data_IF_632389061825
#
_entry.id   IF_632389061825
#
_cell.length_a   1.000
_cell.length_b   1.000
_cell.length_c   1.000
_cell.angle_alpha   90.00
_cell.angle_beta   90.00
_cell.angle_gamma   90.00
#
_symmetry.space_group_name_H-M   'P 1'
#
loop_
_entity.id
_entity.type
_entity.pdbx_description
1 polymer ?
#
# COMPACT_ATOMS: atom_id res chain seq x y z
N UNK A 1 -7.35 4.04 23.36
CA UNK A 1 -8.08 2.50 22.71
C UNK A 1 -7.36 0.97 22.51
N UNK A 2 -7.78 0.31 21.91
CA UNK A 2 -6.82 -0.96 21.15
C UNK A 2 -6.99 -0.71 20.25
N UNK A 3 -5.94 -1.00 19.62
CA UNK A 3 -4.82 -1.10 18.01
C UNK A 3 -6.02 -1.42 17.27
N UNK A 4 -6.78 -2.34 16.90
CA UNK A 4 -7.94 -3.09 16.13
C UNK A 4 -9.34 -1.85 16.29
N UNK A 5 -9.50 -0.88 17.22
CA UNK A 5 -10.40 0.05 17.71
C UNK A 5 -10.00 1.42 16.61
N UNK A 6 -8.70 1.59 16.94
CA UNK A 6 -8.28 2.76 16.00
C UNK A 6 -7.94 2.43 14.36
N UNK A 7 -7.63 0.89 13.87
CA UNK A 7 -7.88 0.77 13.05
C UNK A 7 -8.91 0.46 12.12
N UNK A 8 -10.06 0.07 12.39
CA UNK A 8 -11.41 -0.19 12.11
C UNK A 8 -12.19 1.44 12.01
N UNK A 9 -11.70 2.70 13.27
CA UNK A 9 -12.19 4.18 12.66
C UNK A 9 -11.59 4.52 11.49
N UNK A 10 -10.23 4.63 11.01
CA UNK A 10 -9.28 4.63 10.08
C UNK A 10 -9.79 3.91 8.45
N UNK A 11 -10.22 2.34 8.81
CA UNK A 11 -10.82 1.85 7.35
C UNK A 11 -12.15 2.75 6.96
N UNK A 12 -13.35 3.07 8.08
CA UNK A 12 -14.22 3.63 8.22
C UNK A 12 -13.84 5.04 7.70
N UNK A 13 -13.14 5.59 7.69
CA UNK A 13 -12.69 7.07 6.99
C UNK A 13 -11.81 7.06 5.47
N UNK A 14 -11.92 6.09 5.59
CA UNK A 14 -11.38 5.68 4.64
C UNK A 14 -12.01 4.83 3.33
N UNK A 15 -12.87 4.30 3.85
CA UNK A 15 -13.67 3.36 3.03
C UNK A 15 -13.61 2.18 2.86
N UNK A 16 -12.45 1.46 3.24
CA UNK A 16 -11.74 0.39 2.93
C UNK A 16 -12.44 -0.62 3.73
N UNK A 17 -12.81 -2.04 3.00
CA UNK A 17 -13.20 -3.51 3.85
C UNK A 17 -12.40 -3.93 4.05
N UNK A 18 -12.57 -5.13 5.24
CA UNK A 18 -11.09 -6.30 5.47
C UNK A 18 -10.89 -6.87 4.33
N UNK A 19 -12.04 -7.10 3.43
CA UNK A 19 -11.54 -7.64 2.00
C UNK A 19 -10.27 -7.49 1.21
N UNK A 20 -10.43 -5.82 1.15
CA UNK A 20 -9.51 -5.15 0.43
C UNK A 20 -8.29 -5.06 1.43
N UNK A 21 -7.96 -4.89 2.53
CA UNK A 21 -7.35 -4.97 3.77
C UNK A 21 -6.78 -6.28 3.64
N UNK A 22 -7.40 -7.15 3.35
CA UNK A 22 -6.78 -8.93 3.30
C UNK A 22 -6.29 -9.07 1.75
N UNK A 23 -6.60 -8.60 0.93
CA UNK A 23 -6.08 -8.64 -0.39
C UNK A 23 -4.80 -7.95 -0.26
N UNK A 24 -4.30 -6.65 0.28
CA UNK A 24 -3.31 -5.77 0.30
C UNK A 24 -1.99 -6.58 0.85
N UNK A 25 -2.76 -6.91 2.47
CA UNK A 25 -1.96 -7.98 3.15
C UNK A 25 -1.13 -9.01 2.55
N UNK A 26 -1.92 -9.56 1.53
CA UNK A 26 -2.33 -11.20 0.93
C UNK A 26 -2.35 -11.94 2.27
N UNK A 27 -3.55 -11.68 2.85
CA UNK A 27 -3.71 -12.37 3.97
C UNK A 27 -4.98 -13.03 3.49
N UNK A 28 -5.89 -13.89 4.47
CA UNK A 28 -7.23 -14.18 4.38
C UNK A 28 -8.42 -13.42 5.18
N UNK A 29 -9.36 -13.06 4.14
CA UNK A 29 -10.17 -12.22 5.14
C UNK A 29 -10.71 -12.72 6.60
N UNK A 30 -11.00 -13.62 6.81
CA UNK A 30 -11.08 -14.04 8.26
C UNK A 30 -10.03 -14.40 9.44
N UNK A 31 -8.76 -14.48 8.54
CA UNK A 31 -7.75 -13.74 9.17
C UNK A 31 -7.58 -12.31 9.51
N UNK A 32 -7.94 -11.63 9.40
CA UNK A 32 -8.04 -10.33 9.06
C UNK A 32 -9.56 -9.58 9.93
N UNK A 33 -10.41 -10.72 10.07
CA UNK A 33 -11.59 -10.64 10.81
C UNK A 33 -11.16 -11.06 12.58
N UNK A 34 -10.08 -12.27 12.62
CA UNK A 34 -10.44 -12.40 14.11
C UNK A 34 -9.48 -11.57 14.71
N UNK A 35 -8.38 -10.95 13.61
CA UNK A 35 -7.58 -9.64 14.57
C UNK A 35 -8.65 -8.54 14.68
N UNK A 36 -9.52 -8.02 13.65
CA UNK A 36 -10.40 -6.82 14.28
C UNK A 36 -11.10 -7.05 15.18
N UNK A 37 -11.35 -8.30 15.51
CA UNK A 37 -12.27 -8.97 16.81
C UNK A 37 -11.90 -8.67 18.22
N UNK A 38 -10.15 -8.85 17.78
CA UNK A 38 -9.62 -9.16 19.27
C UNK A 38 -9.58 -10.64 19.46
N UNK A 39 -10.02 -11.77 18.55
CA UNK A 39 -9.51 -13.02 19.16
C UNK A 39 -9.06 -13.76 19.02
N UNK A 40 -7.77 -13.32 18.26
CA UNK A 40 -6.43 -13.22 18.04
C UNK A 40 -5.41 -12.24 18.13
N UNK A 41 -4.10 -12.66 18.95
CA UNK A 41 -3.27 -11.03 19.17
C UNK A 41 -2.12 -11.31 17.98
N UNK A 42 -2.11 -10.39 17.04
CA UNK A 42 -1.47 -10.39 16.34
C UNK A 42 -0.17 -9.90 17.19
N UNK A 43 1.30 -9.96 16.51
CA UNK A 43 2.21 -9.43 16.57
C UNK A 43 2.45 -7.45 16.37
N UNK A 44 3.38 -6.94 17.46
CA UNK A 44 3.60 -6.24 17.08
C UNK A 44 4.27 -5.33 15.54
N UNK A 45 5.22 -6.26 14.94
CA UNK A 45 5.28 -5.71 13.72
C UNK A 45 3.88 -6.03 12.63
N UNK A 46 3.02 -6.86 12.90
CA UNK A 46 1.94 -7.47 11.92
C UNK A 46 0.92 -5.87 12.44
N UNK A 47 0.83 -5.22 13.57
CA UNK A 47 0.03 -4.02 13.57
C UNK A 47 0.43 -3.28 12.97
N UNK A 48 1.93 -3.08 13.09
CA UNK A 48 2.53 -2.17 12.34
C UNK A 48 2.39 -1.82 11.01
N UNK A 49 2.74 -3.23 9.99
CA UNK A 49 1.99 -3.37 8.55
C UNK A 49 1.01 -2.65 8.48
N UNK A 50 -0.35 -3.31 9.22
CA UNK A 50 -1.98 -2.71 9.06
C UNK A 50 -1.62 -0.90 9.24
N UNK A 51 -1.19 -0.20 10.11
CA UNK A 51 -1.24 0.88 10.63
C UNK A 51 -0.54 1.63 9.22
N UNK A 52 0.58 1.04 8.68
CA UNK A 52 1.36 1.52 7.52
C UNK A 52 0.40 2.01 6.24
N UNK A 53 -0.20 0.60 6.29
CA UNK A 53 -1.14 0.31 4.92
C UNK A 53 -2.20 1.40 5.48
N UNK A 54 -3.20 1.86 6.63
CA UNK A 54 -3.82 2.82 6.75
C UNK A 54 -3.60 4.27 6.68
N UNK A 55 -2.30 4.12 6.98
CA UNK A 55 -1.71 5.88 6.93
C UNK A 55 -1.88 6.55 8.01
N UNK A 56 -1.97 5.42 9.67
CA UNK A 56 -1.34 5.47 10.88
C UNK A 56 -0.04 5.79 11.35
N UNK A 57 0.92 6.71 11.28
CA UNK A 57 2.02 7.31 11.21
C UNK A 57 2.56 7.57 13.06
N UNK A 58 1.68 8.31 13.24
CA UNK A 58 1.52 9.02 14.60
C UNK A 58 0.64 8.57 15.68
N UNK A 59 1.10 7.27 16.23
CA UNK A 59 0.29 6.65 17.59
C UNK A 59 1.30 6.38 18.63
N UNK A 60 1.09 6.75 19.56
CA UNK A 60 1.51 6.72 21.07
C UNK A 60 0.94 5.28 21.32
N UNK A 61 2.21 4.32 21.63
CA UNK A 61 1.51 2.97 22.58
C UNK A 61 2.09 3.25 24.13
N UNK A 62 0.85 3.38 24.74
CA UNK A 62 0.97 3.57 26.40
C UNK A 62 1.19 2.63 27.14
N UNK A 63 1.44 2.39 28.48
CA UNK A 63 2.58 1.28 29.19
C UNK A 63 0.87 0.38 29.30
N UNK A 64 -0.40 0.59 29.21
CA UNK A 64 -1.60 -0.23 29.40
C UNK A 64 -1.68 -1.14 28.53
N UNK A 65 -0.77 -1.15 27.08
CA UNK A 65 -1.39 -1.74 26.08
C UNK A 65 -2.31 -1.10 25.49
N UNK A 66 -2.86 -0.02 25.78
CA UNK A 66 -3.55 0.96 24.45
C UNK A 66 -3.03 2.00 23.79
N UNK A 67 -3.63 2.10 22.40
CA UNK A 67 -2.37 3.04 21.60
C UNK A 67 -3.46 4.88 21.29
N UNK A 68 -3.46 6.04 21.75
CA UNK A 68 -3.45 7.04 21.54
C UNK A 68 -2.99 7.82 20.26
N UNK A 69 -3.80 8.04 19.35
CA UNK A 69 -3.65 9.03 18.70
C UNK A 69 -2.75 10.64 18.39
N UNK A 70 -1.25 10.55 18.34
CA UNK A 70 -0.73 10.90 18.41
C UNK A 70 -0.44 12.17 17.20
N UNK A 71 -1.59 13.08 16.18
CA UNK A 71 -1.28 13.60 15.53
C UNK A 71 -2.76 13.63 14.59
N UNK A 72 -2.36 14.39 13.23
CA UNK A 72 -3.00 13.91 12.30
C UNK A 72 -2.68 12.78 11.53
N UNK A 73 -3.90 12.06 11.09
CA UNK A 73 -3.26 10.76 10.29
C UNK A 73 -2.67 11.56 8.59
N UNK A 74 -2.12 10.70 8.42
CA UNK A 74 -2.09 10.64 6.26
C UNK A 74 -3.22 10.68 5.75
N UNK A 75 -3.51 11.18 4.65
CA UNK A 75 -5.04 11.27 4.42
C UNK A 75 -5.28 10.15 3.81
N UNK A 76 -4.39 9.66 3.10
CA UNK A 76 -4.68 8.82 1.92
C UNK A 76 -3.93 7.37 2.16
N UNK A 77 -4.65 6.54 2.27
CA UNK A 77 -3.70 5.10 2.11
C UNK A 77 -2.91 4.82 1.15
N UNK A 78 -1.50 4.48 2.16
CA UNK A 78 -0.83 4.15 0.54
C UNK A 78 -1.19 2.84 -0.50
N UNK A 79 -1.38 3.63 -1.34
CA UNK A 79 -1.46 3.48 -2.63
C UNK A 79 0.12 2.75 -3.41
N UNK A 80 -0.12 1.57 -3.80
CA UNK A 80 1.57 1.27 -4.33
C UNK A 80 1.41 2.08 -5.67
N UNK A 81 2.80 2.63 -5.83
CA UNK A 81 2.13 3.49 -7.43
C UNK A 81 3.86 2.79 -8.09
N UNK A 82 3.53 2.16 -8.95
CA UNK A 82 3.95 2.28 -10.04
C UNK A 82 4.98 3.72 -11.42
N UNK A 83 5.58 3.53 -11.60
CA UNK A 83 6.45 4.69 -12.63
C UNK A 83 6.57 3.73 -13.81
N UNK A 84 6.45 4.59 -15.16
CA UNK A 84 6.61 3.94 -16.66
C UNK A 84 7.63 5.18 -17.39
N UNK A 85 8.46 5.22 -17.93
CA UNK A 85 8.72 6.30 -19.29
C UNK A 85 8.20 5.74 -19.72
N UNK A 86 8.37 7.20 -20.41
CA UNK A 86 7.11 7.50 -21.59
C UNK A 86 8.14 8.03 -22.93
N UNK A 87 8.04 7.52 -24.09
CA UNK A 87 8.91 7.74 -25.20
C UNK A 87 8.12 8.79 -25.93
N UNK A 88 8.83 9.72 -26.84
CA UNK A 88 8.26 10.22 -28.04
C UNK A 88 8.12 10.03 -28.76
N UNK A 89 8.84 8.89 -29.32
CA UNK A 89 9.36 7.74 -30.45
C UNK A 89 9.93 6.65 -30.51
N UNK A 90 9.71 5.74 -31.01
CA UNK A 90 10.35 4.35 -30.79
C UNK A 90 10.52 3.57 -31.84
N UNK A 91 11.52 3.16 -32.62
CA UNK A 91 11.80 2.06 -33.59
C UNK A 91 10.27 0.83 -33.54
N UNK A 92 9.93 1.07 -34.54
CA UNK A 92 8.71 0.22 -34.90
C UNK A 92 9.24 -1.15 -35.28
N UNK A 93 8.38 -2.27 -34.27
CA UNK A 93 9.23 -3.65 -34.61
C UNK A 93 10.13 -4.26 -33.34
N UNK A 94 10.45 -3.21 -32.40
CA UNK A 94 11.42 -3.80 -31.76
C UNK A 94 10.92 -3.45 -30.08
N UNK A 95 9.81 -5.01 -29.87
CA UNK A 95 9.06 -4.81 -28.87
C UNK A 95 9.28 -6.30 -28.18
N UNK A 96 10.47 -6.60 -28.05
CA UNK A 96 11.34 -7.52 -27.72
C UNK A 96 11.83 -6.86 -26.09
N UNK A 97 12.34 -8.03 -25.57
CA UNK A 97 12.66 -7.65 -24.04
C UNK A 97 14.20 -7.90 -24.34
N UNK A 98 14.70 -8.97 -25.48
CA UNK A 98 16.26 -9.03 -25.20
C UNK A 98 17.12 -7.49 -25.90
N UNK A 99 16.35 -6.84 -27.29
CA UNK A 99 17.08 -5.99 -27.93
C UNK A 99 16.56 -4.53 -27.31
N UNK A 100 17.25 -4.03 -26.07
CA UNK A 100 17.09 -2.37 -25.72
C UNK A 100 17.39 -1.38 -26.65
N UNK A 101 17.20 -0.98 -27.29
CA UNK A 101 17.56 0.17 -27.84
C UNK A 101 17.52 1.70 -26.66
N UNK A 102 16.11 1.61 -26.53
CA UNK A 102 15.81 2.68 -25.29
C UNK A 102 15.92 2.36 -24.16
N UNK A 103 16.39 3.17 -23.16
CA UNK A 103 17.03 3.12 -22.25
C UNK A 103 15.85 4.06 -21.17
N UNK A 104 16.14 4.44 -19.18
CA UNK A 104 16.03 5.10 -18.67
C UNK A 104 16.27 6.62 -19.05
N UNK A 105 17.07 6.78 -19.43
CA UNK A 105 18.16 8.09 -19.53
C UNK A 105 17.15 9.10 -21.04
N UNK A 106 16.61 7.97 -22.24
CA UNK A 106 15.69 8.17 -23.40
C UNK A 106 14.75 8.88 -22.79
N UNK A 107 14.15 8.90 -21.35
CA UNK A 107 12.32 8.77 -21.60
C UNK A 107 12.57 10.52 -21.51
N UNK A 108 11.54 11.28 -22.01
CA UNK A 108 10.93 12.15 -22.01
C UNK A 108 10.09 12.82 -20.52
N UNK A 109 9.43 11.36 -20.03
CA UNK A 109 8.88 11.76 -18.97
C UNK A 109 8.57 10.52 -18.07
N UNK A 110 8.13 10.64 -17.07
CA UNK A 110 7.76 9.26 -15.60
C UNK A 110 6.11 9.44 -15.35
N UNK A 111 5.62 8.70 -15.65
CA UNK A 111 3.87 8.62 -15.44
C UNK A 111 3.84 7.39 -14.40
N UNK A 112 3.32 7.66 -13.28
CA UNK A 112 2.75 6.94 -12.17
C UNK A 112 1.15 7.10 -12.20
N UNK A 113 1.75 5.34 -12.36
CA UNK A 113 0.17 4.54 -12.42
C UNK A 113 -0.08 3.84 -10.92
N UNK A 114 -1.38 3.68 -10.72
CA UNK A 114 -1.63 2.35 -9.74
C UNK A 114 -1.49 1.04 -10.71
N UNK A 115 -1.44 0.25 -11.50
CA UNK A 115 -1.38 -1.10 -12.32
C UNK A 115 -0.14 -1.19 -12.47
N UNK A 116 0.77 -2.57 -11.81
CA UNK A 116 1.79 -3.40 -12.36
C UNK A 116 1.78 -3.42 -13.33
N UNK A 117 2.72 -3.18 -14.80
CA UNK A 117 2.72 -3.60 -15.90
C UNK A 117 4.53 -4.18 -15.58
N UNK A 118 4.52 -4.35 -16.83
CA UNK A 118 6.17 -5.36 -16.69
C UNK A 118 7.56 -4.25 -16.78
N UNK A 119 8.40 -4.81 -16.23
CA UNK A 119 9.80 -4.00 -15.81
C UNK A 119 10.32 -3.25 -17.29
N UNK A 120 9.92 -4.29 -18.55
CA UNK A 120 10.08 -3.56 -19.89
C UNK A 120 9.09 -2.38 -20.40
N UNK A 121 7.83 -2.48 -19.55
CA UNK A 121 6.45 -1.52 -20.36
C UNK A 121 7.55 0.19 -20.44
N UNK A 122 6.45 0.85 -21.34
CA UNK A 122 6.86 2.43 -21.46
C UNK A 122 4.93 2.70 -22.33
N UNK A 123 5.03 4.37 -21.97
CA UNK A 123 3.75 4.85 -22.76
C UNK A 123 4.83 5.26 -23.93
#
# INVERSE_FOLDING_TARGET
>A
MKWYELARSRMKELGITQEKLAEELGMTQGGIGHWLRGSRHPSLDEIGVVFKYLGIDNVSFNHDGTFSPAGEYSSAPVKKQYEYPVFSHVQAGMFSPELRTFTKGDAERWVSTTKKASDCAFW
#
